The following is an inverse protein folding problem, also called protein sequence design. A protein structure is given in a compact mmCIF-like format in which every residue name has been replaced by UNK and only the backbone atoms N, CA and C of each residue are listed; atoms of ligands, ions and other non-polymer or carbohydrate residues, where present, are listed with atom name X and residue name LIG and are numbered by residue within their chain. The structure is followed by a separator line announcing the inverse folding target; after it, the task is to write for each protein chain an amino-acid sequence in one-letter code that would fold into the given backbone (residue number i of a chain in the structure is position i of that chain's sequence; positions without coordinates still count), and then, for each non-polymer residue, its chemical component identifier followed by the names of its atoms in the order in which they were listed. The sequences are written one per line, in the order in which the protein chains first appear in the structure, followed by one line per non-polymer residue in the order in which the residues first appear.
data_IF_312050032836
#
_entry.id   IF_312050032836
#
_cell.length_a   1.000
_cell.length_b   1.000
_cell.length_c   1.000
_cell.angle_alpha   90.00
_cell.angle_beta   90.00
_cell.angle_gamma   90.00
#
_symmetry.space_group_name_H-M   'P 1'
#
loop_
_entity.id
_entity.type
_entity.pdbx_description
1 polymer ?
#
# COMPACT_ATOMS: atom_id res chain seq x y z
N UNK A 1 -31.19 3.21 -4.50
CA UNK A 1 -29.94 3.98 -5.23
C UNK A 1 -29.86 5.06 -5.30
N UNK A 2 -29.60 5.92 -4.76
CA UNK A 2 -28.97 7.47 -4.42
C UNK A 2 -29.16 8.29 -5.82
N UNK A 3 -28.15 7.49 -6.57
CA UNK A 3 -27.52 8.00 -7.62
C UNK A 3 -28.03 8.18 -9.15
N UNK A 4 -29.10 7.45 -8.92
CA UNK A 4 -30.06 6.89 -10.93
C UNK A 4 -29.99 8.42 -11.78
N UNK A 5 -29.70 9.36 -11.26
CA UNK A 5 -29.83 10.45 -12.35
C UNK A 5 -28.53 11.37 -12.82
N UNK A 6 -27.64 11.00 -11.76
CA UNK A 6 -26.27 11.77 -12.08
C UNK A 6 -24.89 11.05 -12.56
N UNK A 7 -24.92 11.85 -14.09
CA UNK A 7 -24.08 11.79 -15.14
C UNK A 7 -22.88 12.14 -14.72
N UNK A 8 -21.37 11.20 -14.45
CA UNK A 8 -20.14 11.89 -14.29
C UNK A 8 -20.02 12.92 -15.32
N UNK A 9 -19.19 14.24 -15.07
CA UNK A 9 -18.31 15.23 -15.95
C UNK A 9 -17.43 15.05 -15.53
N UNK A 10 -16.73 14.42 -16.35
CA UNK A 10 -14.97 14.70 -16.15
C UNK A 10 -14.46 16.24 -16.30
N UNK A 11 -13.59 16.63 -15.33
CA UNK A 11 -12.95 17.83 -14.91
C UNK A 11 -11.82 17.60 -16.16
N UNK A 12 -11.37 16.88 -16.31
CA UNK A 12 -9.99 16.69 -17.43
C UNK A 12 -10.46 16.54 -18.41
N UNK A 13 -9.91 16.58 -19.47
CA UNK A 13 -10.32 16.56 -20.99
C UNK A 13 -9.32 14.77 -21.18
N UNK A 14 -10.02 13.82 -22.12
CA UNK A 14 -9.49 12.84 -22.21
C UNK A 14 -7.79 12.66 -22.81
N UNK A 15 -7.56 14.10 -23.44
CA UNK A 15 -6.08 14.16 -24.09
C UNK A 15 -5.20 14.83 -22.73
N UNK A 16 -5.64 15.10 -21.57
CA UNK A 16 -5.01 15.51 -20.47
C UNK A 16 -4.04 14.41 -19.70
N UNK A 17 -2.65 14.51 -19.92
CA UNK A 17 -2.09 13.85 -19.10
C UNK A 17 -1.32 14.33 -18.28
N UNK A 18 -0.79 13.51 -17.38
CA UNK A 18 -0.61 13.58 -15.91
C UNK A 18 0.50 14.31 -16.22
N UNK A 19 1.37 15.51 -15.61
CA UNK A 19 2.92 16.15 -15.51
C UNK A 19 3.88 14.74 -15.01
N UNK A 20 4.23 14.05 -15.26
CA UNK A 20 5.23 12.75 -15.11
C UNK A 20 6.47 13.60 -15.14
N UNK A 21 6.66 14.58 -15.94
CA UNK A 21 7.93 15.20 -16.04
C UNK A 21 8.59 15.88 -14.81
N UNK A 22 7.78 16.41 -13.86
CA UNK A 22 8.17 17.38 -13.16
C UNK A 22 8.59 16.71 -11.68
N UNK A 23 8.07 15.50 -11.36
CA UNK A 23 9.15 14.78 -10.83
C UNK A 23 10.09 13.66 -10.98
N UNK A 24 10.22 13.78 -12.64
CA UNK A 24 11.24 13.04 -13.00
C UNK A 24 12.51 12.60 -12.32
N UNK A 25 13.27 13.91 -11.90
CA UNK A 25 15.00 14.12 -11.60
C UNK A 25 14.85 13.58 -10.03
N UNK A 26 13.72 14.04 -9.62
CA UNK A 26 13.09 13.06 -7.84
C UNK A 26 13.35 12.05 -7.82
N UNK A 27 12.59 11.11 -8.97
CA UNK A 27 12.47 10.01 -8.81
C UNK A 27 13.61 8.75 -9.06
N UNK A 28 14.62 9.89 -10.39
CA UNK A 28 15.58 9.05 -10.94
C UNK A 28 16.45 8.83 -9.42
N UNK A 29 17.00 10.24 -8.39
CA UNK A 29 17.95 10.07 -7.59
C UNK A 29 17.34 9.14 -6.38
N UNK A 30 15.60 9.02 -6.14
CA UNK A 30 15.66 8.40 -4.92
C UNK A 30 14.84 7.13 -5.11
N UNK A 31 14.36 6.48 -5.89
CA UNK A 31 14.14 5.43 -6.23
C UNK A 31 14.71 4.05 -6.32
N UNK A 32 16.28 4.26 -6.54
CA UNK A 32 17.24 3.62 -6.36
C UNK A 32 17.67 3.06 -4.98
N UNK A 33 17.48 4.26 -4.17
CA UNK A 33 17.52 4.15 -2.45
C UNK A 33 16.64 3.63 -1.70
N UNK A 34 15.33 3.97 -2.43
CA UNK A 34 14.19 3.05 -1.60
C UNK A 34 13.94 1.71 -1.96
N UNK A 35 14.39 0.97 -3.18
CA UNK A 35 14.40 -0.57 -3.58
C UNK A 35 15.44 -0.98 -3.02
N UNK A 36 16.36 -0.66 -2.17
CA UNK A 36 17.30 -1.41 -1.30
C UNK A 36 15.74 -1.90 0.09
N UNK A 37 14.81 -1.04 0.51
CA UNK A 37 13.78 -1.68 1.87
C UNK A 37 12.99 -2.07 0.93
N UNK A 38 12.48 -2.00 -0.45
CA UNK A 38 11.52 -2.98 -0.70
C UNK A 38 11.06 -4.43 -0.14
N UNK A 39 9.80 -4.67 0.45
CA UNK A 39 9.38 -6.40 0.18
C UNK A 39 10.25 -7.10 -0.84
N UNK A 40 11.44 -8.15 -0.59
CA UNK A 40 11.40 -9.38 -1.35
C UNK A 40 11.10 -10.71 -1.20
N UNK A 41 9.86 -11.20 -1.97
CA UNK A 41 9.16 -12.21 -1.74
C UNK A 41 9.96 -13.79 -2.11
N UNK A 42 11.19 -13.10 -2.91
CA UNK A 42 12.06 -14.63 -2.90
C UNK A 42 12.68 -14.91 -1.47
N UNK A 43 12.57 -13.99 -0.26
CA UNK A 43 12.57 -14.48 0.93
C UNK A 43 12.42 -14.77 1.93
N UNK A 44 11.24 -14.12 2.13
CA UNK A 44 10.03 -13.96 2.91
C UNK A 44 8.98 -14.69 2.93
N UNK A 45 8.11 -14.84 3.39
CA UNK A 45 6.91 -14.93 2.54
C UNK A 45 5.45 -14.00 2.93
N UNK A 46 5.79 -12.98 3.82
CA UNK A 46 5.58 -11.62 4.57
C UNK A 46 6.36 -10.78 4.77
N UNK A 47 5.73 -9.55 4.31
CA UNK A 47 6.32 -8.38 4.95
C UNK A 47 6.27 -7.97 5.85
N UNK A 48 5.32 -9.05 6.76
CA UNK A 48 5.77 -9.25 8.48
C UNK A 48 6.65 -10.24 8.54
N UNK A 49 7.25 -11.30 7.97
CA UNK A 49 8.15 -11.85 8.29
C UNK A 49 9.38 -11.37 7.97
N UNK A 50 9.37 -10.25 6.86
CA UNK A 50 10.74 -9.56 6.65
C UNK A 50 11.36 -8.45 7.67
N UNK A 51 10.17 -8.15 8.72
CA UNK A 51 9.99 -7.14 9.50
C UNK A 51 10.43 -8.36 10.81
N UNK A 52 10.68 -9.21 10.87
CA UNK A 52 10.33 -10.41 12.33
C UNK A 52 9.24 -10.13 13.06
N UNK A 53 8.39 -9.56 12.61
CA UNK A 53 6.95 -9.41 13.38
C UNK A 53 6.07 -10.67 13.21
N UNK A 54 5.82 -11.54 14.17
CA UNK A 54 5.18 -12.63 14.23
C UNK A 54 3.38 -12.41 14.46
N UNK A 55 2.57 -12.35 13.76
CA UNK A 55 1.45 -12.33 13.74
C UNK A 55 0.54 -13.31 13.78
N UNK A 56 -0.99 -14.06 14.44
CA UNK A 56 -1.06 -12.91 14.84
C UNK A 56 -0.43 -12.52 16.69
N UNK A 57 -0.66 -10.91 16.41
CA UNK A 57 -0.41 -10.58 17.95
C UNK A 57 -1.29 -10.52 19.06
N UNK A 58 -2.52 -11.54 18.69
CA UNK A 58 -3.55 -11.71 19.61
C UNK A 58 -3.18 -12.35 20.92
N UNK A 59 -3.37 -11.86 22.14
CA UNK A 59 -2.72 -12.14 23.63
C UNK A 59 -4.02 -13.17 23.68
N UNK A 60 -2.87 -14.36 24.19
CA UNK A 60 -4.03 -15.51 24.72
C UNK A 60 -4.22 -15.10 26.14
N UNK A 61 -5.47 -14.66 25.63
CA UNK A 61 -6.16 -14.81 27.56
C UNK A 61 -6.29 -15.66 27.79
N UNK A 62 -5.04 -15.76 28.88
CA UNK A 62 -5.71 -17.10 29.37
C UNK A 62 -7.15 -16.98 29.83
N UNK A 63 -8.21 -18.04 29.57
CA UNK A 63 -9.73 -17.96 29.50
C UNK A 63 -9.32 -19.39 30.56
N UNK A 64 -9.19 -18.87 31.92
CA UNK A 64 -9.54 -19.66 33.16
C UNK A 64 -10.79 -19.78 33.20
N UNK A 65 -11.17 -21.56 33.37
CA UNK A 65 -12.10 -21.62 33.79
C UNK A 65 -13.13 -20.71 34.88
N UNK A 66 -14.08 -20.41 35.47
CA UNK A 66 -15.20 -21.41 35.57
C UNK A 66 -16.54 -19.84 35.72
N UNK A 67 -17.37 -20.52 35.68
CA UNK A 67 -18.05 -22.19 36.14
C UNK A 67 -19.07 -22.51 35.06
#
# INVERSE_FOLDING_TARGET
MQTKDKKYIPLMRPEDKPAIWLNKERMEKFRPEMKKYYYDPSKYKSYLDQLGIKYPTVRTSSSQQQP
#
